data_IF_189506251752
#
_entry.id   IF_189506251752
#
_cell.length_a   1.000
_cell.length_b   1.000
_cell.length_c   1.000
_cell.angle_alpha   90.00
_cell.angle_beta   90.00
_cell.angle_gamma   90.00
#
_symmetry.space_group_name_H-M   'P 1'
#
loop_
_entity.id
_entity.type
_entity.pdbx_description
1 polymer ?
#
# COMPACT_ATOMS: atom_id res chain seq x y z
N UNK A 1 -6.99 -0.21 -28.64
CA UNK A 1 -6.38 -0.64 -27.59
C UNK A 1 -6.41 -0.10 -26.02
N UNK A 2 -5.93 -0.34 -25.12
CA UNK A 2 -5.75 0.28 -24.08
C UNK A 2 -4.52 1.72 -23.72
N UNK A 3 -4.75 2.46 -23.38
CA UNK A 3 -3.87 3.58 -23.70
C UNK A 3 -3.30 4.08 -21.85
N UNK A 4 -2.10 4.55 -21.75
CA UNK A 4 -1.81 5.17 -20.47
C UNK A 4 -2.31 6.66 -21.02
N UNK A 5 -1.96 7.52 -20.15
CA UNK A 5 -2.14 8.94 -19.59
C UNK A 5 -1.38 9.51 -21.21
N UNK A 6 -0.45 9.44 -21.21
CA UNK A 6 0.26 10.14 -22.28
C UNK A 6 0.15 9.21 -24.07
N UNK A 7 -0.97 8.34 -24.06
CA UNK A 7 -1.38 7.59 -25.40
C UNK A 7 -0.39 6.53 -25.57
N UNK A 8 0.51 6.02 -24.65
CA UNK A 8 1.50 4.91 -24.72
C UNK A 8 0.57 3.50 -24.91
N UNK A 9 0.44 2.74 -25.86
CA UNK A 9 -0.36 0.78 -25.84
C UNK A 9 0.21 0.24 -24.30
N UNK A 10 -0.70 -0.19 -23.84
CA UNK A 10 -0.74 -0.60 -22.36
C UNK A 10 -1.29 -2.50 -23.37
N UNK A 11 -0.02 -3.00 -23.37
CA UNK A 11 -0.78 -4.83 -23.95
C UNK A 11 -1.02 -5.45 -22.89
N UNK A 12 -0.08 -5.44 -21.99
CA UNK A 12 -0.77 -6.49 -20.54
C UNK A 12 0.17 -5.51 -19.20
N UNK A 13 -0.81 -5.63 -18.03
CA UNK A 13 0.44 -5.39 -17.16
C UNK A 13 1.97 -6.31 -17.38
N UNK A 14 2.97 -5.49 -16.84
CA UNK A 14 3.86 -5.99 -16.82
C UNK A 14 4.73 -6.89 -16.16
N UNK A 15 5.92 -7.59 -16.31
CA UNK A 15 5.58 -8.83 -15.14
C UNK A 15 5.87 -8.64 -13.73
N UNK A 16 6.33 -7.42 -13.37
CA UNK A 16 6.61 -7.53 -11.79
C UNK A 16 5.58 -6.49 -11.18
N UNK A 17 4.27 -6.13 -11.69
CA UNK A 17 3.00 -5.61 -11.55
C UNK A 17 2.22 -6.78 -11.58
N UNK A 18 2.33 -7.68 -12.47
CA UNK A 18 1.33 -9.43 -12.07
C UNK A 18 2.15 -9.92 -11.13
N UNK A 19 3.39 -9.89 -10.84
CA UNK A 19 3.89 -10.85 -9.45
C UNK A 19 3.37 -10.01 -8.40
N UNK A 20 3.42 -8.36 -7.98
CA UNK A 20 2.74 -7.82 -6.76
C UNK A 20 1.37 -7.82 -6.68
N UNK A 21 0.74 -7.84 -7.66
CA UNK A 21 -0.94 -8.15 -7.14
C UNK A 21 -0.94 -9.51 -7.03
N UNK A 22 -0.32 -10.79 -7.66
CA UNK A 22 -0.31 -12.12 -7.81
C UNK A 22 0.05 -12.13 -6.19
N UNK A 23 1.03 -11.74 -5.31
CA UNK A 23 1.36 -11.56 -4.04
C UNK A 23 0.61 -11.14 -2.69
N UNK A 24 -0.07 -9.51 -3.70
CA UNK A 24 -1.44 -9.17 -2.75
C UNK A 24 -2.60 -9.74 -2.77
N UNK A 25 -2.56 -10.78 -3.67
CA UNK A 25 -4.10 -10.81 -3.80
C UNK A 25 -3.88 -12.82 -3.16
N UNK A 26 -3.02 -13.29 -2.97
CA UNK A 26 -3.30 -15.21 -2.86
C UNK A 26 -1.84 -15.45 -1.65
N UNK A 27 -0.60 -14.79 -1.53
CA UNK A 27 0.56 -15.19 -0.57
C UNK A 27 0.75 -14.25 0.38
N UNK A 28 -0.83 -13.58 0.80
CA UNK A 28 -0.57 -12.92 1.81
C UNK A 28 0.44 -11.46 1.67
N UNK A 29 -0.02 -10.37 2.73
CA UNK A 29 1.03 -9.04 2.85
C UNK A 29 1.41 -9.01 4.34
N UNK A 30 2.62 -9.52 4.09
CA UNK A 30 3.48 -9.93 5.24
C UNK A 30 3.65 -8.38 5.79
N UNK A 31 3.47 -8.40 7.25
CA UNK A 31 3.96 -7.48 7.98
C UNK A 31 5.55 -7.20 8.18
N UNK A 32 6.22 -6.64 7.42
CA UNK A 32 7.72 -5.84 7.50
C UNK A 32 8.22 -6.19 5.96
N UNK A 33 7.69 -5.04 5.20
CA UNK A 33 8.06 -4.91 3.59
C UNK A 33 9.27 -4.56 3.54
N UNK A 34 10.65 -4.23 4.48
CA UNK A 34 11.34 -3.86 4.09
C UNK A 34 12.55 -3.18 5.28
N UNK A 35 12.11 -2.77 6.67
CA UNK A 35 12.91 -1.76 7.34
C UNK A 35 13.07 -2.15 8.81
N UNK A 36 12.18 -2.47 9.40
CA UNK A 36 11.95 -3.25 10.54
C UNK A 36 10.72 -4.11 10.46
N UNK A 37 10.34 -5.17 10.99
CA UNK A 37 8.76 -5.22 11.54
C UNK A 37 8.56 -4.63 12.43
N UNK A 38 6.70 -4.65 12.90
CA UNK A 38 6.10 -3.34 13.32
C UNK A 38 6.38 -4.19 14.76
N UNK A 39 6.38 -5.66 14.71
CA UNK A 39 6.86 -6.58 15.88
C UNK A 39 8.06 -5.88 16.33
N UNK A 40 9.13 -6.11 15.48
CA UNK A 40 10.52 -5.52 16.15
C UNK A 40 10.30 -3.55 16.65
N UNK A 41 9.99 -3.01 15.68
CA UNK A 41 9.51 -1.56 16.68
C UNK A 41 9.20 -1.21 17.85
N UNK A 42 7.96 -2.53 17.73
CA UNK A 42 6.70 -2.62 19.05
C UNK A 42 7.99 -3.25 20.31
N UNK A 43 8.49 -3.92 20.07
CA UNK A 43 9.58 -4.25 20.98
C UNK A 43 10.32 -3.45 21.19
N UNK A 44 11.39 -2.89 20.72
CA UNK A 44 12.24 -1.94 20.82
C UNK A 44 11.93 -0.97 22.03
N UNK A 45 10.45 0.05 21.52
CA UNK A 45 9.89 0.90 22.11
C UNK A 45 9.38 0.88 23.40
N UNK A 46 8.41 -0.63 23.85
CA UNK A 46 7.80 -0.59 24.40
C UNK A 46 7.97 -2.48 24.90
N UNK A 47 9.01 -2.17 25.60
CA UNK A 47 9.62 -3.57 26.10
C UNK A 47 8.64 -4.10 27.10
N UNK A 48 8.00 -3.02 27.68
CA UNK A 48 7.00 -3.51 28.70
C UNK A 48 5.52 -3.89 28.57
N UNK A 49 5.33 -3.47 27.31
CA UNK A 49 3.79 -3.63 26.85
C UNK A 49 3.99 -5.55 26.51
N UNK A 50 5.37 -5.58 25.61
CA UNK A 50 5.75 -6.58 24.92
C UNK A 50 5.76 -7.93 26.11
N UNK A 51 6.48 -7.33 26.98
CA UNK A 51 6.59 -8.93 27.91
C UNK A 51 5.12 -9.05 28.56
N UNK A 52 4.22 -7.89 28.90
CA UNK A 52 2.49 -8.33 29.96
C UNK A 52 2.28 -9.52 27.95
N UNK A 53 2.02 -8.74 26.88
CA UNK A 53 1.84 -9.79 25.80
C UNK A 53 1.90 -11.39 26.00
N UNK A 54 3.62 -11.22 25.88
CA UNK A 54 4.62 -12.93 26.02
C UNK A 54 4.30 -13.52 27.35
N UNK A 55 3.80 -12.75 28.44
CA UNK A 55 3.90 -13.69 29.40
C UNK A 55 2.43 -14.10 29.58
N UNK A 56 1.37 -13.32 28.81
CA UNK A 56 0.21 -13.68 28.95
C UNK A 56 -0.27 -14.91 27.91
N UNK A 57 0.89 -15.44 26.96
CA UNK A 57 1.35 -16.33 26.12
C UNK A 57 1.78 -17.28 26.68
N UNK A 58 2.69 -17.15 28.10
CA UNK A 58 3.78 -18.44 28.18
C UNK A 58 3.21 -19.54 28.99
N UNK A 59 2.01 -18.93 29.38
CA UNK A 59 1.39 -20.07 30.70
C UNK A 59 0.25 -21.31 30.13
N UNK A 60 0.76 -22.12 28.74
CA UNK A 60 -0.12 -23.20 28.39
C UNK A 60 -1.56 -23.03 28.10
N UNK A 61 -2.24 -21.86 28.64
CA UNK A 61 -3.80 -21.84 28.61
C UNK A 61 -3.76 -20.43 28.10
N UNK A 62 -4.07 -20.05 26.71
CA UNK A 62 -3.91 -18.93 26.43
C UNK A 62 -5.72 -17.97 26.70
N UNK A 63 -5.71 -16.91 27.86
CA UNK A 63 -7.18 -16.85 28.56
C UNK A 63 -6.95 -15.50 27.38
N UNK A 64 -8.57 -15.00 27.16
CA UNK A 64 -8.71 -13.79 26.41
C UNK A 64 -7.96 -13.01 27.36
N UNK A 65 -6.89 -11.78 26.32
CA UNK A 65 -6.67 -10.70 27.03
C UNK A 65 -7.91 -9.65 27.62
N UNK A 66 -8.04 -9.39 28.60
CA UNK A 66 -8.94 -8.79 28.53
C UNK A 66 -8.83 -6.75 28.58
N UNK A 67 -7.11 -6.65 28.58
CA UNK A 67 -7.20 -5.11 28.41
C UNK A 67 -6.16 -4.99 27.04
N UNK A 68 -6.09 -4.15 25.77
CA UNK A 68 -5.19 -4.55 25.04
C UNK A 68 -3.96 -4.04 25.09
N UNK A 69 -3.30 -4.78 25.43
CA UNK A 69 -1.85 -3.98 25.50
C UNK A 69 -1.11 -3.69 24.32
N UNK A 70 -1.58 -4.26 23.15
CA UNK A 70 -1.28 -4.33 21.68
C UNK A 70 -1.22 -2.30 20.91
N UNK A 71 -2.56 -2.30 21.48
CA UNK A 71 -2.67 -0.86 21.41
C UNK A 71 -1.53 0.04 20.75
N UNK A 72 -0.72 0.23 21.53
CA UNK A 72 1.08 0.95 20.42
C UNK A 72 1.38 -0.02 19.63
N UNK A 73 1.33 -0.97 19.17
CA UNK A 73 1.59 -2.07 18.05
C UNK A 73 0.97 -1.28 16.98
N UNK A 74 -1.10 -0.72 17.09
CA UNK A 74 -1.55 -0.14 16.21
C UNK A 74 -1.91 0.89 16.35
N UNK A 75 -0.97 1.76 15.92
CA UNK A 75 -1.75 3.45 16.64
C UNK A 75 -2.79 3.40 15.17
N UNK A 76 -2.88 3.03 14.29
CA UNK A 76 -4.23 3.24 13.24
C UNK A 76 -4.76 1.93 13.02
N UNK A 77 -6.16 1.79 12.90
CA UNK A 77 -6.83 0.73 12.32
C UNK A 77 -6.36 -0.01 11.37
N UNK A 78 -5.52 0.87 10.58
CA UNK A 78 -5.15 0.35 9.02
C UNK A 78 -3.79 -0.46 9.10
N UNK A 79 -3.02 -0.47 10.63
CA UNK A 79 -1.77 -1.09 10.67
C UNK A 79 -2.26 -2.94 10.67
N UNK A 80 -3.13 -3.03 11.58
CA UNK A 80 -3.69 -4.48 11.59
C UNK A 80 -4.54 -5.10 10.03
N UNK A 81 -3.33 -4.84 9.19
CA UNK A 81 -3.91 -5.51 8.10
C UNK A 81 -3.48 -6.93 7.36
N UNK A 82 -3.25 -7.92 8.76
CA UNK A 82 -3.36 -9.46 8.28
C UNK A 82 -4.69 -10.40 8.31
N UNK A 83 -5.75 -9.65 9.42
CA UNK A 83 -6.72 -10.45 9.67
C UNK A 83 -8.30 -9.06 8.67
N UNK A 84 -8.70 -10.08 8.81
CA UNK A 84 -9.98 -9.11 8.32
C UNK A 84 -10.65 -7.92 9.36
N UNK A 85 -11.53 -7.19 8.83
CA UNK A 85 -11.83 -5.92 9.86
C UNK A 85 -11.15 -5.24 10.80
N UNK A 86 -9.82 -5.35 10.07
CA UNK A 86 -8.78 -4.83 11.17
C UNK A 86 -8.48 -5.23 12.53
N UNK A 87 -8.36 -6.37 12.40
CA UNK A 87 -8.81 -6.88 13.95
C UNK A 87 -7.18 -7.80 14.05
N UNK A 88 -6.80 -6.85 15.73
CA UNK A 88 -5.00 -7.64 15.80
C UNK A 88 -5.02 -8.92 15.97
N UNK A 89 -3.74 -9.62 15.57
CA UNK A 89 -4.09 -11.42 15.65
C UNK A 89 -3.59 -11.33 17.56
N UNK A 90 -3.45 -10.79 17.94
CA UNK A 90 -3.47 -10.96 19.75
C UNK A 90 -4.47 -10.80 19.68
N UNK A 91 -5.31 -10.45 19.51
CA UNK A 91 -7.35 -10.46 20.10
C UNK A 91 -7.34 -11.36 19.56
N UNK A 92 -7.45 -12.60 18.55
CA UNK A 92 -8.19 -13.91 18.24
C UNK A 92 -7.49 -14.93 18.94
N UNK A 93 -5.97 -14.54 19.56
CA UNK A 93 -5.50 -16.33 20.58
C UNK A 93 -6.18 -16.45 21.40
N UNK A 94 -6.63 -15.56 21.82
CA UNK A 94 -7.24 -15.62 23.23
C UNK A 94 -8.34 -16.15 23.29
N UNK A 95 -9.29 -16.58 22.50
CA UNK A 95 -10.27 -17.56 21.86
C UNK A 95 -10.36 -18.80 21.82
N UNK A 96 -9.52 -19.21 21.48
CA UNK A 96 -8.80 -20.72 21.52
C UNK A 96 -9.93 -21.45 20.53
N UNK A 97 -10.71 -20.70 19.73
CA UNK A 97 -11.19 -21.31 18.36
C UNK A 97 -10.89 -21.64 16.80
N UNK A 98 -9.86 -22.62 16.48
CA UNK A 98 -9.46 -22.58 15.08
C UNK A 98 -10.40 -21.62 13.92
N UNK A 99 -11.57 -21.76 14.34
CA UNK A 99 -12.55 -21.71 13.07
C UNK A 99 -13.00 -20.01 13.03
N UNK A 100 -12.78 -19.83 14.20
CA UNK A 100 -12.66 -17.91 14.49
C UNK A 100 -11.55 -17.62 13.71
N UNK A 101 -10.58 -18.29 14.36
CA UNK A 101 -9.33 -17.52 13.54
C UNK A 101 -9.13 -17.61 11.65
N UNK A 102 -9.73 -18.86 11.26
CA UNK A 102 -9.51 -18.96 10.16
C UNK A 102 -11.08 -18.17 9.41
N UNK A 103 -12.00 -17.61 10.31
CA UNK A 103 -12.99 -17.05 9.33
C UNK A 103 -12.44 -15.07 9.46
N UNK A 104 -11.10 -14.88 10.26
CA UNK A 104 -10.94 -13.52 10.17
C UNK A 104 -9.46 -14.05 9.20
N UNK A 105 -9.01 -14.89 8.75
CA UNK A 105 -7.80 -14.77 7.96
C UNK A 105 -7.79 -13.90 6.92
N UNK A 106 -6.68 -13.86 6.33
CA UNK A 106 -6.62 -13.60 4.61
C UNK A 106 -7.29 -14.45 3.95
N UNK A 107 -7.38 -15.69 3.79
CA UNK A 107 -8.30 -16.79 3.04
C UNK A 107 -9.53 -16.09 2.65
N UNK A 108 -10.41 -15.66 4.02
CA UNK A 108 -11.56 -15.39 3.84
C UNK A 108 -11.68 -13.85 3.45
N UNK A 109 -10.67 -13.23 3.10
CA UNK A 109 -10.60 -11.55 2.81
C UNK A 109 -11.50 -11.22 1.59
N UNK A 110 -11.92 -10.22 0.94
CA UNK A 110 -12.23 -9.92 -0.14
C UNK A 110 -11.29 -9.02 -0.82
N UNK A 111 -11.39 -9.38 -2.30
CA UNK A 111 -10.46 -8.60 -2.72
C UNK A 111 -9.71 -6.85 -2.56
N UNK A 112 -11.00 -6.17 -1.87
CA UNK A 112 -11.01 -4.81 -1.25
C UNK A 112 -10.33 -4.43 -0.15
N UNK A 113 -10.44 -5.63 0.65
CA UNK A 113 -9.51 -6.17 2.21
C UNK A 113 -8.11 -6.23 2.00
N UNK A 114 -8.08 -7.54 0.91
CA UNK A 114 -6.70 -6.97 0.39
C UNK A 114 -5.82 -6.36 -0.31
N UNK A 115 -6.19 -5.33 -1.10
CA UNK A 115 -5.92 -4.24 -1.63
C UNK A 115 -5.64 -2.69 -0.45
N UNK A 116 -6.92 -2.87 0.46
CA UNK A 116 -6.16 -2.14 1.46
C UNK A 116 -5.36 -2.43 2.45
N UNK A 117 -5.19 -3.50 2.20
CA UNK A 117 -3.65 -4.37 3.07
C UNK A 117 -2.63 -4.08 2.06
N UNK A 118 -2.55 -4.19 0.96
CA UNK A 118 -1.28 -3.69 0.67
C UNK A 118 -0.91 -2.33 0.73
N UNK A 119 -2.20 -1.36 0.38
CA UNK A 119 -2.03 -0.26 0.10
C UNK A 119 -1.11 0.29 2.18
N UNK A 120 -1.58 -0.56 2.53
CA UNK A 120 -1.40 -0.01 4.36
C UNK A 120 0.34 -0.64 4.59
N UNK A 121 0.55 -1.85 4.26
CA UNK A 121 1.90 -2.39 4.09
C UNK A 121 2.95 -1.32 3.12
N UNK A 122 2.58 -1.03 1.97
CA UNK A 122 3.12 -0.37 1.53
C UNK A 122 3.71 1.44 2.22
N UNK A 123 2.24 1.72 3.09
CA UNK A 123 2.71 3.09 3.44
C UNK A 123 3.24 2.63 4.83
N UNK A 124 3.42 1.52 5.58
CA UNK A 124 4.31 1.22 6.93
C UNK A 124 6.11 1.46 6.15
N UNK A 125 6.06 0.96 4.84
CA UNK A 125 7.45 0.89 4.54
C UNK A 125 8.34 2.36 3.91
N UNK A 126 7.05 3.31 3.16
CA UNK A 126 7.42 4.46 2.77
C UNK A 126 7.15 5.77 3.44
N UNK A 127 6.52 5.60 4.42
CA UNK A 127 5.75 6.77 4.82
C UNK A 127 6.63 7.01 6.50
N UNK A 128 6.81 8.34 6.47
CA UNK A 128 7.72 8.55 7.59
C UNK A 128 7.04 8.40 9.02
N UNK A 129 5.87 8.61 9.10
CA UNK A 129 4.66 8.44 10.29
C UNK A 129 3.35 7.83 10.08
N UNK A 130 2.92 7.05 10.79
CA UNK A 130 2.38 6.05 11.09
C UNK A 130 0.99 7.13 11.23
N UNK A 131 0.80 8.03 11.32
CA UNK A 131 -0.05 8.98 11.00
C UNK A 131 -0.76 10.15 9.93
N UNK A 132 0.82 9.74 8.89
CA UNK A 132 0.40 11.10 8.05
C UNK A 132 -0.32 10.51 6.52
N UNK A 133 -1.32 9.79 6.64
CA UNK A 133 -2.27 9.07 5.48
C UNK A 133 -2.34 10.25 3.90
N UNK A 134 -2.08 11.74 4.71
CA UNK A 134 -2.81 12.45 3.05
C UNK A 134 -1.27 13.33 2.99
N UNK A 135 0.03 12.28 3.11
CA UNK A 135 1.53 12.63 2.83
C UNK A 135 1.44 12.54 1.25
N UNK A 136 2.55 13.12 0.74
CA UNK A 136 2.87 12.79 -1.08
C UNK A 136 3.35 11.23 -1.03
N UNK A 137 3.81 10.61 -0.38
CA UNK A 137 4.47 9.09 -0.75
C UNK A 137 2.55 8.36 -0.35
N UNK A 138 2.19 8.47 1.01
CA UNK A 138 1.03 7.72 0.80
C UNK A 138 -0.12 7.68 -0.20
N UNK A 139 -0.40 9.33 -0.75
CA UNK A 139 -1.26 9.61 -2.11
C UNK A 139 -0.63 8.67 -3.18
N UNK A 140 0.52 8.74 -3.32
CA UNK A 140 1.14 7.91 -4.42
C UNK A 140 0.79 6.66 -4.39
N UNK A 141 0.99 5.95 -3.18
CA UNK A 141 0.56 4.43 -3.26
C UNK A 141 -0.63 3.78 -3.27
N UNK A 142 -1.70 4.99 -2.42
CA UNK A 142 -3.31 4.55 -3.19
C UNK A 142 -2.93 4.67 -4.61
N UNK A 143 -2.52 6.23 -5.23
CA UNK A 143 -3.10 5.98 -6.19
C UNK A 143 -2.30 4.91 -7.51
N UNK A 144 -1.00 4.67 -6.98
CA UNK A 144 -0.51 3.94 -7.74
C UNK A 144 -0.61 2.13 -7.86
N UNK A 145 -1.32 1.52 -6.75
CA UNK A 145 -2.32 0.62 -6.52
C UNK A 145 -3.84 0.28 -7.21
N UNK A 146 -4.52 1.50 -7.32
CA UNK A 146 -5.86 2.45 -7.46
C UNK A 146 -5.31 1.69 -9.38
N UNK A 147 -4.27 2.59 -9.68
CA UNK A 147 -3.75 2.62 -11.44
C UNK A 147 -4.06 0.80 -11.61
N UNK A 148 -2.64 0.09 -11.17
CA UNK A 148 -2.99 -1.28 -11.64
C UNK A 148 -4.23 -1.77 -11.29
N UNK A 149 -5.14 -1.51 -10.50
CA UNK A 149 -5.92 -2.32 -10.67
C UNK A 149 -7.10 -1.96 -11.74
N UNK A 150 -7.28 -0.42 -11.68
CA UNK A 150 -7.81 0.17 -13.16
C UNK A 150 -7.38 -0.62 -14.46
N UNK A 151 -6.41 -0.46 -14.66
CA UNK A 151 -5.23 -1.63 -15.82
C UNK A 151 -5.64 -2.80 -15.66
N UNK A 152 -5.69 -3.51 -14.83
CA UNK A 152 -6.35 -5.36 -14.84
C UNK A 152 -7.23 -4.85 -15.31
N UNK A 153 -8.44 -4.39 -14.61
CA UNK A 153 -9.84 -4.60 -14.84
C UNK A 153 -10.33 -4.03 -16.09
N UNK A 154 -9.82 -3.21 -16.92
CA UNK A 154 -9.80 -2.89 -18.29
C UNK A 154 -9.14 -3.64 -19.64
N UNK A 155 -7.90 -4.24 -18.92
CA UNK A 155 -7.68 -5.32 -19.80
C UNK A 155 -8.64 -6.71 -20.18
N UNK A 156 -9.15 -6.91 -19.28
CA UNK A 156 -10.65 -7.55 -19.34
C UNK A 156 -11.44 -7.52 -19.88
N UNK A 157 -11.94 -6.12 -19.45
CA UNK A 157 -13.02 -5.37 -19.91
C UNK A 157 -12.76 -3.92 -20.58
N UNK A 158 -12.33 -4.53 -21.67
CA UNK A 158 -11.63 -2.87 -23.04
C UNK A 158 -13.09 -2.19 -22.76
N UNK A 159 -14.62 -2.10 -22.95
CA UNK A 159 -15.22 -1.23 -23.25
C UNK A 159 -16.16 -0.71 -22.22
N UNK A 160 -15.77 -0.86 -20.68
CA UNK A 160 -15.95 0.28 -19.46
C UNK A 160 -15.44 1.23 -19.97
N UNK A 161 -16.13 2.39 -20.52
CA UNK A 161 -15.77 3.73 -20.85
C UNK A 161 -15.20 4.63 -19.35
N UNK A 162 -16.23 4.34 -18.12
CA UNK A 162 -16.11 4.96 -16.91
C UNK A 162 -14.97 4.69 -16.48
N UNK A 163 -14.34 3.26 -17.05
CA UNK A 163 -12.78 3.16 -15.98
C UNK A 163 -11.64 3.63 -16.41
N UNK A 164 -11.77 4.22 -17.78
CA UNK A 164 -10.39 4.72 -18.72
C UNK A 164 -10.89 5.94 -18.07
N UNK A 165 -11.97 6.95 -18.23
CA UNK A 165 -11.93 8.62 -17.65
C UNK A 165 -11.09 8.63 -16.13
N UNK A 166 -11.87 7.01 -15.16
CA UNK A 166 -10.93 6.97 -14.17
C UNK A 166 -9.53 6.62 -13.71
N UNK A 167 -9.69 5.95 -14.71
CA UNK A 167 -7.80 5.30 -14.88
C UNK A 167 -6.68 6.96 -15.40
N UNK A 168 -7.37 7.37 -16.57
CA UNK A 168 -6.59 9.13 -17.00
C UNK A 168 -6.94 9.85 -15.99
N UNK A 169 -7.88 9.78 -15.09
CA UNK A 169 -7.53 11.34 -13.74
C UNK A 169 -6.92 10.32 -12.55
N UNK A 170 -6.86 9.25 -12.58
CA UNK A 170 -5.68 8.68 -11.68
C UNK A 170 -4.41 8.65 -11.81
N UNK A 171 -4.11 8.60 -12.99
CA UNK A 171 -2.64 8.67 -13.62
C UNK A 171 -2.29 10.17 -13.53
N UNK A 172 -3.11 11.14 -13.90
CA UNK A 172 -2.71 12.21 -13.79
C UNK A 172 -2.33 12.92 -12.70
N UNK A 173 -3.18 12.48 -11.55
CA UNK A 173 -3.19 12.49 -10.12
C UNK A 173 -1.67 12.12 -9.91
N UNK A 174 -1.52 10.66 -9.73
CA UNK A 174 -0.44 10.09 -9.64
C UNK A 174 0.95 10.50 -10.38
N UNK A 175 0.94 11.24 -11.09
CA UNK A 175 2.20 11.75 -12.22
C UNK A 175 2.42 13.52 -11.37
N UNK A 176 1.39 14.01 -10.94
CA UNK A 176 1.83 15.41 -9.92
C UNK A 176 2.04 14.64 -8.49
N UNK A 177 1.73 14.10 -8.15
CA UNK A 177 2.16 13.93 -6.82
C UNK A 177 3.30 12.67 -6.08
N UNK A 178 3.75 12.52 -7.67
CA UNK A 178 5.08 11.57 -8.24
C UNK A 178 6.42 12.83 -8.06
N UNK A 179 5.99 14.07 -8.79
CA UNK A 179 6.74 14.68 -8.74
C UNK A 179 7.14 15.46 -7.44
N UNK A 180 6.09 15.56 -6.33
CA UNK A 180 6.35 16.19 -5.10
C UNK A 180 7.04 15.26 -4.05
N UNK A 181 6.71 13.79 -4.52
CA UNK A 181 7.36 13.15 -3.71
C UNK A 181 9.21 12.79 -3.94
N UNK A 182 9.27 13.03 -5.40
CA UNK A 182 10.63 12.97 -5.64
C UNK A 182 11.45 14.06 -5.22
N UNK A 183 11.10 15.18 -4.86
CA UNK A 183 11.40 16.61 -4.67
C UNK A 183 11.74 16.51 -2.74
N UNK A 184 10.56 15.61 -2.34
CA UNK A 184 10.86 15.11 -0.84
C UNK A 184 11.57 14.73 -0.55
N UNK A 185 12.20 12.71 -1.15
CA UNK A 185 13.03 11.81 -0.85
C UNK A 185 12.81 10.92 -2.45
N UNK A 186 13.96 11.42 -2.95
CA UNK A 186 14.45 10.54 -4.38
C UNK A 186 14.44 9.32 -4.07
N UNK A 187 15.47 8.58 -2.99
CA UNK A 187 15.41 7.82 -2.57
C UNK A 187 14.64 6.71 -3.25
N UNK A 188 13.48 6.73 -1.69
CA UNK A 188 12.38 6.22 -1.68
C UNK A 188 11.11 6.50 -3.07
N UNK A 189 11.19 7.55 -3.36
CA UNK A 189 10.20 7.81 -4.95
C UNK A 189 11.37 6.63 -5.84
N UNK A 190 12.26 7.02 -6.16
CA UNK A 190 12.63 5.76 -7.45
C UNK A 190 12.80 4.66 -6.89
N UNK A 191 13.04 3.82 -5.74
CA UNK A 191 12.74 2.27 -5.73
C UNK A 191 11.52 1.83 -5.28
N UNK A 192 10.52 3.15 -4.99
CA UNK A 192 8.86 2.72 -5.60
C UNK A 192 8.85 2.59 -7.10
N UNK A 193 8.92 3.55 -7.82
CA UNK A 193 8.79 3.36 -9.48
C UNK A 193 9.44 2.26 -10.00
N UNK A 194 10.22 2.18 -9.41
CA UNK A 194 11.16 0.72 -10.11
C UNK A 194 10.82 -0.95 -10.01
N UNK A 195 9.81 -0.51 -8.52
CA UNK A 195 9.22 -1.57 -7.63
C UNK A 195 7.98 -2.16 -8.71
N UNK A 196 7.64 -0.96 -8.78
CA UNK A 196 6.09 -1.02 -9.47
C UNK A 196 6.04 -0.72 -10.39
N UNK A 197 6.88 -0.32 -11.45
CA UNK A 197 7.02 -0.20 -13.45
C UNK A 197 5.97 0.60 -13.12
N UNK A 198 6.20 2.04 -12.71
CA UNK A 198 5.59 3.08 -13.01
C UNK A 198 6.56 4.42 -13.88
N UNK A 199 7.21 4.17 -14.39
CA UNK A 199 7.79 5.27 -15.13
C UNK A 199 7.00 5.28 -16.56
N UNK A 200 5.93 5.26 -16.78
CA UNK A 200 5.07 5.60 -18.13
C UNK A 200 4.36 6.95 -17.53
N UNK A 201 4.17 6.79 -16.30
CA UNK A 201 3.49 7.58 -15.84
C UNK A 201 4.62 9.31 -15.41
N UNK A 202 5.68 9.01 -15.38
CA UNK A 202 6.45 9.90 -15.11
C UNK A 202 7.05 11.04 -16.07
N UNK A 203 6.77 10.48 -17.46
CA UNK A 203 7.32 10.89 -18.98
C UNK A 203 6.09 12.25 -19.36
N UNK A 204 7.52 13.17 -20.04
CA UNK A 204 6.65 14.47 -20.62
C UNK A 204 5.66 14.07 -21.34
N UNK A 205 4.93 14.58 -21.08
CA UNK A 205 3.38 14.23 -22.09
C UNK A 205 3.86 14.23 -23.90
N UNK A 206 4.88 15.69 -24.32
CA UNK A 206 5.51 15.75 -25.50
C UNK A 206 6.53 16.57 -25.44
N UNK A 207 6.98 16.23 -26.58
CA UNK A 207 8.66 17.32 -27.54
C UNK A 207 8.19 18.57 -26.79
N UNK A 208 6.99 19.12 -27.63
CA UNK A 208 6.89 20.35 -27.39
C UNK A 208 7.03 21.40 -26.34
N UNK A 209 6.13 20.86 -25.23
CA UNK A 209 6.05 21.55 -23.82
C UNK A 209 7.67 21.21 -23.19
N UNK A 210 7.96 19.84 -23.45
CA UNK A 210 9.60 19.82 -22.86
C UNK A 210 10.67 20.35 -23.19
N UNK A 211 10.85 20.68 -24.58
CA UNK A 211 11.58 21.91 -24.97
C UNK A 211 11.13 23.16 -24.49
N UNK A 212 9.63 23.76 -24.36
CA UNK A 212 9.71 25.03 -23.93
C UNK A 212 9.94 25.01 -22.29
N UNK A 213 10.29 24.26 -21.42
CA UNK A 213 11.05 24.13 -20.06
C UNK A 213 9.25 24.07 -19.56
N UNK A 214 7.99 23.98 -19.98
CA UNK A 214 7.08 23.73 -19.18
C UNK A 214 6.96 22.09 -18.30
N UNK A 215 7.00 21.31 -18.71
CA UNK A 215 7.28 20.05 -17.92
C UNK A 215 8.29 20.45 -16.46
N UNK A 216 9.24 20.99 -16.41
CA UNK A 216 10.02 21.26 -15.68
C UNK A 216 9.18 22.45 -14.69
N UNK A 217 9.05 23.38 -14.89
CA UNK A 217 7.98 25.08 -14.45
C UNK A 217 7.15 24.27 -13.62
N UNK A 218 6.50 22.84 -14.00
CA UNK A 218 5.48 22.33 -13.12
C UNK A 218 5.89 22.44 -11.72
N UNK A 219 7.23 22.11 -11.68
CA UNK A 219 7.75 21.64 -10.45
C UNK A 219 7.92 23.43 -9.26
N UNK A 220 8.57 24.50 -9.81
CA UNK A 220 8.13 25.52 -9.54
C UNK A 220 6.89 26.00 -8.91
N UNK A 221 5.60 25.48 -9.84
CA UNK A 221 4.04 25.74 -9.57
C UNK A 221 3.48 24.88 -7.97
N UNK A 222 4.54 23.60 -7.60
CA UNK A 222 4.70 23.00 -6.85
C UNK A 222 4.55 23.32 -5.78
N UNK A 223 5.97 24.43 -5.53
CA UNK A 223 6.50 24.63 -4.29
C UNK A 223 7.71 24.31 -4.35
N UNK A 224 8.50 23.18 -5.45
CA UNK A 224 9.66 22.60 -5.39
C UNK A 224 10.55 23.00 -6.50
#
# INVERSE_FOLDING_TARGET
ALKNLHGAVIPSLSPNQKRIREGALYKGIPQAMGQESLQNRFTQKHPFLHYIISNSQSGGKTRPISFPFWYKKYPTVHQAYENRFAVPSEMLEGYGNPEMTRAFSFVNMKESEKVRGEVSALCERYCPDDHQRKSAPATCIRLAVRVRELRSHLLLNPKNHVYKMLLGMNERRLEKEFRKWRKLDFRAYWEFIREHELLDVCQPDNLVKSRWGMWWRTELRLGH
#
